data_IF_205019100674
#
_entry.id   IF_205019100674
#
_cell.length_a   1.000
_cell.length_b   1.000
_cell.length_c   1.000
_cell.angle_alpha   90.00
_cell.angle_beta   90.00
_cell.angle_gamma   90.00
#
_symmetry.space_group_name_H-M   'P 1'
#
loop_
_entity.id
_entity.type
_entity.pdbx_description
1 polymer ?
#
# COMPACT_ATOMS: atom_id res chain seq x y z
N UNK A 1 -5.41 18.28 -1.01
CA UNK A 1 -5.93 16.47 -0.79
C UNK A 1 -4.96 15.66 0.03
N UNK A 2 -3.32 16.07 -0.02
CA UNK A 2 -2.21 15.37 0.54
C UNK A 2 -2.56 15.24 2.14
N UNK A 3 -2.97 16.57 2.59
CA UNK A 3 -2.80 17.05 3.95
C UNK A 3 -4.62 15.69 4.41
N UNK A 4 -5.60 15.79 3.95
CA UNK A 4 -6.49 15.40 3.81
C UNK A 4 -6.25 13.59 3.90
N UNK A 5 -5.29 13.27 3.23
CA UNK A 5 -4.91 11.57 2.85
C UNK A 5 -4.30 11.35 4.71
N UNK A 6 -3.24 11.65 4.53
CA UNK A 6 -2.38 11.98 5.82
C UNK A 6 -3.29 12.03 6.86
N UNK A 7 -4.21 12.89 7.63
CA UNK A 7 -5.14 12.98 8.31
C UNK A 7 -5.95 11.50 8.39
N UNK A 8 -6.34 11.10 7.04
CA UNK A 8 -6.86 9.42 7.05
C UNK A 8 -6.11 8.30 7.51
N UNK A 9 -5.01 8.40 6.83
CA UNK A 9 -3.95 7.75 7.53
C UNK A 9 -3.18 7.52 8.99
N UNK A 10 -3.43 8.70 9.62
CA UNK A 10 -3.35 9.16 10.95
C UNK A 10 -4.18 8.82 12.01
N UNK A 11 -5.32 8.26 11.17
CA UNK A 11 -6.88 7.90 11.77
C UNK A 11 -6.80 6.38 12.21
N UNK A 12 -5.77 5.48 11.24
CA UNK A 12 -6.05 4.09 11.35
C UNK A 12 -4.99 3.63 11.78
N UNK A 13 -3.46 4.18 11.13
CA UNK A 13 -2.20 3.95 11.61
C UNK A 13 -1.65 4.51 12.88
N UNK A 14 -0.56 3.89 13.86
CA UNK A 14 0.03 4.92 14.15
C UNK A 14 1.71 5.48 13.50
N UNK A 15 1.31 7.17 13.96
CA UNK A 15 2.75 7.85 13.21
C UNK A 15 4.18 7.54 12.76
N UNK A 16 3.79 6.28 13.66
CA UNK A 16 5.77 6.07 13.32
C UNK A 16 5.60 4.48 12.55
N UNK A 17 4.69 4.46 12.06
CA UNK A 17 4.47 3.42 10.76
C UNK A 17 4.39 4.10 9.30
N UNK A 18 4.27 5.42 9.67
CA UNK A 18 3.38 5.96 8.45
C UNK A 18 4.85 6.92 8.05
N UNK A 19 5.09 6.91 6.55
CA UNK A 19 6.35 7.66 5.82
C UNK A 19 5.74 8.31 4.22
N UNK A 20 6.37 9.16 4.33
CA UNK A 20 5.70 10.15 2.78
C UNK A 20 7.14 9.61 2.09
N UNK A 21 6.60 9.12 1.06
CA UNK A 21 7.88 8.34 -0.01
C UNK A 21 8.37 9.60 -0.89
N UNK A 22 7.26 10.67 -1.42
CA UNK A 22 7.90 11.63 -2.07
C UNK A 22 6.54 12.40 -2.84
N UNK A 23 6.05 13.03 -3.26
CA UNK A 23 5.06 13.48 -4.28
C UNK A 23 3.87 13.27 -3.41
N UNK A 24 3.00 12.37 -4.05
CA UNK A 24 1.57 12.07 -3.61
C UNK A 24 1.75 10.16 -2.86
N UNK A 25 3.02 10.11 -3.00
CA UNK A 25 3.19 8.33 -2.27
C UNK A 25 3.33 8.57 -0.74
N UNK A 26 2.49 7.31 -0.14
CA UNK A 26 2.87 6.85 1.17
C UNK A 26 3.30 5.59 1.85
N UNK A 27 4.12 4.86 2.31
CA UNK A 27 4.23 4.14 2.85
C UNK A 27 3.81 4.18 4.55
N UNK A 28 3.49 2.52 4.68
CA UNK A 28 3.03 1.93 5.71
C UNK A 28 4.01 1.25 5.81
N UNK A 29 4.51 0.79 7.11
CA UNK A 29 5.55 -0.41 7.39
C UNK A 29 4.72 -1.00 8.97
N UNK A 30 4.37 -1.77 8.97
CA UNK A 30 3.74 -2.91 9.98
C UNK A 30 4.18 -3.89 10.44
N UNK A 31 4.89 -4.33 11.93
CA UNK A 31 5.15 -4.72 12.41
C UNK A 31 4.16 -6.21 13.16
N UNK A 32 4.95 -7.26 13.06
CA UNK A 32 4.05 -8.31 14.15
C UNK A 32 3.03 -8.35 13.54
N UNK A 33 2.94 -8.47 11.90
CA UNK A 33 1.32 -8.61 11.34
C UNK A 33 1.69 -10.15 11.92
N UNK A 34 0.03 -10.66 12.17
CA UNK A 34 -0.10 -12.29 12.58
C UNK A 34 -0.83 -12.95 11.05
N UNK A 35 -1.63 -11.90 10.51
CA UNK A 35 -2.56 -12.91 9.47
C UNK A 35 -2.44 -11.51 8.31
N UNK A 36 -2.90 -12.45 6.97
CA UNK A 36 -2.81 -11.77 6.00
C UNK A 36 -4.31 -11.07 5.76
N UNK A 37 -5.20 -11.41 6.34
CA UNK A 37 -6.27 -11.17 6.66
C UNK A 37 -6.96 -9.23 7.19
N UNK A 38 -5.92 -9.17 8.50
CA UNK A 38 -5.53 -8.20 8.81
C UNK A 38 -5.34 -7.01 7.93
N UNK A 39 -4.13 -7.09 7.01
CA UNK A 39 -3.73 -6.68 6.06
C UNK A 39 -4.64 -5.98 5.12
N UNK A 40 -5.56 -6.97 4.47
CA UNK A 40 -6.54 -6.94 3.47
C UNK A 40 -8.25 -6.05 4.28
N UNK A 41 -8.42 -6.28 5.14
CA UNK A 41 -9.23 -5.17 6.10
C UNK A 41 -8.41 -4.35 6.23
N UNK A 42 -7.48 -4.21 6.14
CA UNK A 42 -6.60 -2.47 6.43
C UNK A 42 -6.98 -1.42 4.80
N UNK A 43 -6.61 -2.67 3.86
CA UNK A 43 -6.66 -1.91 2.56
C UNK A 43 -8.00 -1.59 1.91
N UNK A 44 -8.99 -2.42 2.56
CA UNK A 44 -10.17 -2.65 1.91
C UNK A 44 -10.71 -0.80 3.02
N UNK A 45 -10.62 -1.16 3.88
CA UNK A 45 -11.08 0.29 4.93
C UNK A 45 -10.89 1.28 4.29
N UNK A 46 -9.28 1.74 4.05
CA UNK A 46 -8.58 2.60 3.37
C UNK A 46 -8.92 2.85 1.89
N UNK A 47 -9.31 2.34 1.06
CA UNK A 47 -9.60 2.28 -0.29
C UNK A 47 -11.62 3.11 0.09
N UNK A 48 -12.21 2.52 1.22
CA UNK A 48 -13.75 2.86 1.21
C UNK A 48 -13.75 4.14 1.77
N UNK A 49 -12.68 4.59 2.97
CA UNK A 49 -12.76 6.01 3.54
C UNK A 49 -12.08 7.12 2.61
N UNK A 50 -11.03 7.07 2.38
CA UNK A 50 -10.76 7.26 0.69
C UNK A 50 -11.47 7.71 -0.05
N UNK A 51 -12.39 6.71 -0.46
CA UNK A 51 -13.99 6.70 -1.67
C UNK A 51 -14.74 7.80 -0.89
N UNK A 52 -14.88 7.77 0.32
CA UNK A 52 -16.07 8.63 1.03
C UNK A 52 -15.23 9.99 1.15
N UNK A 53 -14.30 10.07 1.77
CA UNK A 53 -13.68 11.51 2.00
C UNK A 53 -13.06 12.50 1.04
N UNK A 54 -12.76 11.60 -0.20
CA UNK A 54 -12.23 12.53 -1.23
C UNK A 54 -13.63 12.64 -2.06
N UNK A 55 -14.53 11.66 -2.15
CA UNK A 55 -15.60 12.26 -3.28
C UNK A 55 -16.60 13.12 -2.82
N UNK A 56 -16.86 13.56 -1.41
CA UNK A 56 -17.67 14.58 -0.70
C UNK A 56 -16.52 16.20 -0.54
N UNK A 57 -15.23 16.01 -0.71
CA UNK A 57 -14.68 17.64 -0.76
C UNK A 57 -14.15 17.24 -2.73
N UNK A 58 -14.13 16.90 -3.18
CA UNK A 58 -13.56 16.92 -4.73
C UNK A 58 -14.35 16.23 -5.78
N UNK A 59 -15.50 16.11 -6.11
CA UNK A 59 -16.58 15.77 -6.56
C UNK A 59 -15.91 15.98 -8.10
N UNK A 60 -15.23 16.78 -8.44
CA UNK A 60 -14.94 17.32 -10.11
C UNK A 60 -13.48 16.85 -10.65
N UNK A 61 -12.94 15.92 -9.31
CA UNK A 61 -11.43 15.38 -9.91
C UNK A 61 -12.10 13.54 -9.49
N UNK A 62 -11.56 13.37 -10.81
CA UNK A 62 -11.29 11.77 -10.24
C UNK A 62 -9.91 11.55 -10.10
N UNK A 63 -10.02 11.09 -8.97
CA UNK A 63 -9.11 10.48 -7.69
C UNK A 63 -9.06 9.01 -7.43
N UNK A 64 -8.00 8.01 -7.63
CA UNK A 64 -8.41 6.92 -6.85
C UNK A 64 -7.04 6.57 -6.06
N UNK A 65 -6.83 5.73 -5.00
CA UNK A 65 -5.73 5.02 -4.52
C UNK A 65 -5.84 3.80 -5.13
N UNK A 66 -4.38 3.58 -4.91
CA UNK A 66 -3.50 2.35 -5.52
C UNK A 66 -3.19 1.68 -4.37
N UNK A 67 -3.10 0.63 -3.84
CA UNK A 67 -2.27 0.26 -3.12
C UNK A 67 -1.46 -1.28 -2.99
N UNK A 68 -0.01 -1.15 -3.32
CA UNK A 68 0.43 -2.61 -3.09
C UNK A 68 1.22 -2.91 -1.66
N UNK A 69 0.54 -4.25 -1.44
CA UNK A 69 0.93 -4.82 -0.33
C UNK A 69 2.31 -6.04 -0.27
N UNK A 70 2.99 -5.92 0.59
CA UNK A 70 4.11 -7.30 0.52
C UNK A 70 4.10 -7.27 1.86
N UNK A 71 4.27 -8.80 2.40
CA UNK A 71 4.52 -9.32 3.38
C UNK A 71 5.75 -10.41 3.60
N UNK A 72 6.57 -9.93 4.57
CA UNK A 72 7.95 -10.74 4.75
C UNK A 72 8.07 -11.94 5.52
N UNK A 73 7.38 -12.75 5.23
CA UNK A 73 6.98 -14.33 6.09
C UNK A 73 8.70 -15.33 6.42
N UNK A 74 9.86 -14.60 5.90
CA UNK A 74 10.56 -15.20 6.27
C UNK A 74 11.78 -14.22 6.86
N UNK A 75 12.49 -14.17 8.02
CA UNK A 75 13.88 -13.48 8.39
C UNK A 75 15.32 -13.44 7.30
N UNK A 76 14.98 -13.34 6.07
CA UNK A 76 15.61 -13.81 5.73
C UNK A 76 15.32 -12.03 4.30
N UNK A 77 14.80 -11.67 4.27
CA UNK A 77 14.47 -10.52 3.42
C UNK A 77 14.70 -8.96 4.10
N UNK A 78 15.29 -8.34 3.13
CA UNK A 78 16.33 -6.72 3.84
C UNK A 78 14.55 -6.01 3.59
N UNK A 79 14.87 -4.69 4.00
CA UNK A 79 13.53 -3.72 3.78
C UNK A 79 13.38 -3.45 2.56
N UNK A 80 14.70 -3.82 1.50
CA UNK A 80 14.47 -3.03 0.08
C UNK A 80 13.71 -4.25 -0.88
N UNK A 81 14.51 -5.31 -0.72
CA UNK A 81 13.80 -6.48 -1.11
C UNK A 81 11.69 -6.35 -0.98
N UNK A 82 11.60 -6.36 0.38
CA UNK A 82 10.31 -6.19 0.48
C UNK A 82 9.35 -4.46 -0.11
N UNK A 83 10.07 -3.55 0.21
CA UNK A 83 9.29 -2.35 -0.56
C UNK A 83 9.87 -2.33 -1.93
N UNK A 84 10.52 -3.21 -2.41
CA UNK A 84 10.24 -3.83 -4.49
C UNK A 84 9.25 -4.12 -4.50
N UNK A 85 9.23 -5.02 -4.14
CA UNK A 85 7.90 -6.38 -3.72
C UNK A 85 6.74 -5.38 -3.47
N UNK A 86 6.53 -4.36 -2.42
CA UNK A 86 5.08 -3.84 -2.46
C UNK A 86 4.99 -3.17 -3.45
N UNK A 87 6.43 -2.43 -4.42
CA UNK A 87 6.13 -1.22 -5.42
C UNK A 87 5.56 -2.24 -6.45
N UNK A 88 6.29 -3.49 -6.72
CA UNK A 88 5.72 -4.53 -7.96
C UNK A 88 4.19 -4.04 -7.68
N UNK A 89 3.50 -4.92 -6.60
CA UNK A 89 2.30 -5.04 -6.61
C UNK A 89 1.29 -3.63 -6.19
N UNK A 90 1.55 -2.80 -6.24
CA UNK A 90 1.77 -1.12 -6.70
C UNK A 90 1.30 -1.14 -7.95
N UNK A 91 2.04 -1.37 -9.01
CA UNK A 91 2.07 -1.12 -10.31
C UNK A 91 0.71 -2.14 -10.73
N UNK A 92 0.97 -3.37 -10.44
CA UNK A 92 -0.51 -4.44 -10.96
C UNK A 92 -1.84 -3.39 -10.59
N UNK A 93 -1.77 -2.74 -9.14
CA UNK A 93 -3.01 -2.31 -8.85
C UNK A 93 -3.30 -1.05 -9.48
N UNK A 94 -2.06 -0.25 -10.33
CA UNK A 94 -2.46 0.80 -11.52
C UNK A 94 -3.14 0.49 -12.67
N UNK A 95 -2.12 -0.73 -12.67
CA UNK A 95 -2.66 -1.31 -14.60
C UNK A 95 -4.07 -1.79 -14.40
N UNK A 96 -4.88 -2.65 -12.85
CA UNK A 96 -5.70 -3.37 -12.93
C UNK A 96 -7.31 -2.50 -12.90
N UNK A 97 -6.94 -0.79 -13.41
CA UNK A 97 -8.07 -0.02 -13.40
C UNK A 97 -7.80 1.29 -12.30
N UNK A 98 -7.05 0.71 -11.09
CA UNK A 98 -6.82 1.48 -10.16
C UNK A 98 -8.12 1.82 -8.90
N UNK A 99 -7.90 2.47 -7.67
CA UNK A 99 -9.16 2.01 -6.44
C UNK A 99 -9.01 0.59 -6.08
N UNK A 100 -7.98 0.12 -5.88
CA UNK A 100 -7.30 -1.56 -5.24
C UNK A 100 -6.29 -1.81 -4.98
N UNK A 101 -6.43 -2.97 -4.19
CA UNK A 101 -4.98 -3.14 -4.09
C UNK A 101 -4.57 -4.57 -4.60
N UNK A 102 -3.25 -5.06 -4.30
CA UNK A 102 -2.84 -6.15 -5.01
C UNK A 102 -1.77 -6.62 -3.31
N UNK A 103 -2.01 -7.67 -3.08
CA UNK A 103 -0.80 -8.14 -2.37
C UNK A 103 0.57 -9.25 -3.38
N UNK A 104 1.10 -8.60 -3.31
CA UNK A 104 2.45 -9.51 -4.13
C UNK A 104 2.59 -10.79 -3.66
N UNK A 105 2.44 -11.37 -4.86
CA UNK A 105 2.16 -13.23 -5.42
C UNK A 105 3.74 -14.14 -5.41
N UNK A 106 4.60 -13.36 -5.69
CA UNK A 106 5.97 -14.27 -5.86
C UNK A 106 6.10 -13.99 -7.40
N UNK A 107 5.33 -13.45 -8.49
CA UNK A 107 5.78 -13.74 -9.17
C UNK A 107 7.18 -12.62 -9.43
N UNK A 108 8.07 -12.66 -9.74
CA UNK A 108 9.42 -11.55 -9.38
C UNK A 108 10.46 -12.52 -8.66
N UNK A 109 10.22 -13.55 -7.88
CA UNK A 109 11.34 -14.30 -7.47
C UNK A 109 12.25 -15.69 -8.12
N UNK A 110 11.92 -15.33 -9.57
CA UNK A 110 12.26 -16.44 -9.76
C UNK A 110 13.64 -15.69 -11.01
N UNK A 111 14.71 -16.00 -10.60
CA UNK A 111 16.20 -15.64 -11.57
C UNK A 111 16.76 -14.15 -10.92
N UNK A 112 17.75 -14.77 -9.71
CA UNK A 112 19.25 -14.41 -9.60
C UNK A 112 19.78 -15.35 -9.16
N UNK A 113 20.33 -16.78 -9.23
CA UNK A 113 20.68 -17.49 -8.74
C UNK A 113 20.79 -18.01 -10.47
N UNK A 114 22.10 -17.90 -10.84
CA UNK A 114 22.36 -18.40 -12.48
C UNK A 114 23.11 -17.49 -13.05
N UNK A 115 24.59 -17.54 -12.35
CA UNK A 115 25.99 -17.92 -13.00
C UNK A 115 27.11 -18.50 -11.99
#
# INVERSE_FOLDING_TARGET
>A
MLVAFSNLLKQLFSSENLFRLGGDEFGILLHHIEDKKTLKNYAEQLLSDFKEKVATRFSDVKISLSIGIAINSCQSSDFGTLFKRADMALYESKKSGKNAFTFWDGYGDISSEGI
#
